data_IF_483873628530
#
_entry.id   IF_483873628530
#
_cell.length_a   1.000
_cell.length_b   1.000
_cell.length_c   1.000
_cell.angle_alpha   90.00
_cell.angle_beta   90.00
_cell.angle_gamma   90.00
#
_symmetry.space_group_name_H-M   'P 1'
#
loop_
_entity.id
_entity.type
_entity.pdbx_description
1 polymer ?
#
# COMPACT_ATOMS: atom_id res chain seq x y z
N UNK A 1 0.52 -14.06 11.29
CA UNK A 1 0.10 -13.89 9.98
C UNK A 1 0.80 -12.98 9.49
N UNK A 2 1.98 -13.22 8.91
CA UNK A 2 2.83 -11.65 7.94
C UNK A 2 1.59 -11.79 6.57
N UNK A 3 0.98 -10.64 6.89
CA UNK A 3 0.26 -10.15 5.76
C UNK A 3 1.50 -9.72 4.26
N UNK A 4 1.54 -10.28 3.43
CA UNK A 4 2.10 -10.74 2.31
C UNK A 4 2.92 -8.72 1.67
N UNK A 5 3.82 -9.05 1.48
CA UNK A 5 4.32 -7.39 0.72
C UNK A 5 3.16 -6.54 0.75
N UNK A 6 2.80 -5.80 1.06
CA UNK A 6 1.64 -4.46 0.89
C UNK A 6 2.64 -3.33 -0.36
N UNK A 7 2.07 -3.51 -0.86
CA UNK A 7 2.57 -2.95 -2.48
C UNK A 7 2.05 -1.29 -2.56
N UNK A 8 2.64 -0.31 -2.00
CA UNK A 8 2.38 0.90 -2.09
C UNK A 8 3.01 1.53 -3.35
N UNK A 9 1.70 1.89 -4.09
CA UNK A 9 2.02 3.04 -5.68
C UNK A 9 1.47 4.24 -6.06
N UNK A 10 1.80 5.17 -5.90
CA UNK A 10 0.88 6.01 -6.57
C UNK A 10 -0.30 5.75 -7.56
N UNK A 11 -1.44 5.47 -7.62
CA UNK A 11 -2.56 5.56 -7.89
C UNK A 11 -2.70 6.20 -9.61
N UNK A 12 -2.00 7.48 -9.96
CA UNK A 12 -1.93 8.19 -11.23
C UNK A 12 -0.54 7.74 -11.65
N UNK A 13 0.63 7.50 -11.28
CA UNK A 13 2.12 7.22 -11.91
C UNK A 13 2.62 5.76 -11.72
N UNK A 14 2.13 5.34 -11.59
CA UNK A 14 2.87 3.96 -9.86
C UNK A 14 4.39 4.31 -9.74
N UNK A 15 4.31 5.26 -9.35
CA UNK A 15 5.78 5.59 -8.51
C UNK A 15 5.73 5.22 -7.23
N UNK A 16 6.58 4.09 -6.77
CA UNK A 16 6.71 3.69 -5.33
C UNK A 16 7.41 4.09 -4.45
N UNK A 17 7.08 4.60 -3.30
CA UNK A 17 7.73 5.59 -1.96
C UNK A 17 9.10 4.47 -1.25
N UNK A 18 10.14 5.29 -1.30
CA UNK A 18 11.70 4.54 -1.01
C UNK A 18 11.70 4.87 0.31
N UNK A 19 10.23 5.04 1.19
CA UNK A 19 10.54 5.38 2.37
C UNK A 19 10.61 6.82 3.24
N UNK A 20 11.62 7.87 1.98
CA UNK A 20 11.99 8.84 2.37
C UNK A 20 10.28 9.93 3.33
N UNK A 21 11.18 10.94 3.90
CA UNK A 21 10.43 11.82 4.91
C UNK A 21 10.17 13.00 3.52
N UNK A 22 8.90 13.00 2.89
CA UNK A 22 8.89 13.74 1.86
C UNK A 22 8.03 14.71 2.05
N UNK A 23 6.78 14.65 3.26
CA UNK A 23 5.56 14.94 3.17
C UNK A 23 5.77 15.84 4.65
N UNK A 24 5.03 17.17 4.37
CA UNK A 24 4.68 18.11 6.11
C UNK A 24 3.69 18.49 6.32
N UNK A 25 3.65 17.84 7.84
CA UNK A 25 2.28 18.15 8.45
C UNK A 25 2.02 19.46 8.93
N UNK A 26 1.09 19.81 9.03
CA UNK A 26 0.18 21.35 9.67
C UNK A 26 1.09 21.38 10.82
N UNK A 27 1.27 20.24 11.62
CA UNK A 27 2.03 20.85 13.17
C UNK A 27 3.90 20.69 12.40
N UNK A 28 4.34 20.80 11.40
CA UNK A 28 5.60 21.23 10.85
C UNK A 28 6.51 19.68 10.62
N UNK A 29 5.80 18.54 10.97
CA UNK A 29 6.31 17.52 11.31
C UNK A 29 6.58 17.03 9.64
N UNK A 30 7.89 16.53 9.60
CA UNK A 30 8.61 16.15 7.88
C UNK A 30 8.21 14.55 8.17
N UNK A 31 7.72 13.27 7.50
CA UNK A 31 8.13 12.26 7.89
C UNK A 31 7.32 11.44 6.64
N UNK A 32 7.71 10.41 6.48
CA UNK A 32 7.15 9.51 5.66
C UNK A 32 5.35 8.58 5.95
N UNK A 33 4.95 9.42 5.14
CA UNK A 33 3.19 9.09 5.55
C UNK A 33 2.88 7.42 5.68
N UNK A 34 3.58 6.90 4.75
CA UNK A 34 3.38 5.20 4.46
C UNK A 34 3.77 4.14 6.17
N UNK A 35 5.07 5.21 6.47
CA UNK A 35 5.55 4.52 7.74
C UNK A 35 4.18 4.15 9.18
N UNK A 36 3.16 5.18 9.01
CA UNK A 36 1.68 5.46 9.80
C UNK A 36 0.49 5.49 9.39
N UNK A 37 0.36 4.93 8.04
CA UNK A 37 -0.93 4.94 7.41
C UNK A 37 -1.52 6.17 7.50
N UNK A 38 -0.41 7.16 6.65
CA UNK A 38 -1.23 8.81 7.03
C UNK A 38 -1.08 9.49 8.46
N UNK A 39 -1.06 8.37 9.28
CA UNK A 39 -0.72 9.37 10.93
C UNK A 39 0.02 9.89 11.33
N UNK A 40 0.26 11.29 11.37
CA UNK A 40 1.46 11.75 12.08
C UNK A 40 1.49 11.25 13.35
N UNK A 41 3.20 11.00 13.47
CA UNK A 41 3.43 10.72 14.57
C UNK A 41 3.71 11.54 15.78
N UNK A 42 3.64 13.04 15.33
CA UNK A 42 3.95 14.16 16.34
C UNK A 42 2.65 14.28 16.96
N UNK A 43 1.72 14.45 16.35
CA UNK A 43 0.26 14.92 16.43
C UNK A 43 -0.79 14.47 16.48
N UNK A 44 -0.77 13.31 15.91
CA UNK A 44 -2.01 12.32 15.78
C UNK A 44 -2.63 12.41 14.69
N UNK A 45 -2.81 13.39 14.00
CA UNK A 45 -3.61 13.85 12.54
C UNK A 45 -3.72 12.71 11.54
N UNK A 46 -4.82 12.67 11.14
CA UNK A 46 -4.78 11.74 9.80
C UNK A 46 -5.12 12.27 8.76
N UNK A 47 -3.94 12.21 7.64
CA UNK A 47 -3.57 12.71 6.57
C UNK A 47 -4.62 11.58 5.44
N UNK A 48 -5.81 12.53 4.71
CA UNK A 48 -6.60 11.47 3.95
C UNK A 48 -5.65 11.27 2.60
N UNK A 49 -5.45 12.36 2.63
CA UNK A 49 -4.33 12.27 1.05
C UNK A 49 -3.07 12.57 0.85
N UNK A 50 -2.28 12.38 -0.01
CA UNK A 50 -0.83 12.45 -0.18
C UNK A 50 -0.70 12.68 -1.35
N UNK A 51 0.43 13.77 -1.75
CA UNK A 51 0.57 14.12 -2.80
C UNK A 51 2.26 13.41 -3.36
N UNK A 52 2.30 12.71 -4.68
CA UNK A 52 2.76 12.11 -5.18
C UNK A 52 4.21 12.98 -5.60
N UNK A 53 5.52 12.56 -5.21
CA UNK A 53 6.92 13.46 -5.30
C UNK A 53 7.29 13.65 -6.47
N UNK A 54 6.53 12.30 -7.75
CA UNK A 54 6.90 12.13 -8.86
C UNK A 54 6.42 12.85 -9.93
N UNK A 55 4.47 12.56 -9.67
CA UNK A 55 4.05 13.36 -10.48
C UNK A 55 3.22 14.46 -9.79
N UNK A 56 3.41 15.13 -8.81
CA UNK A 56 3.00 16.18 -7.97
C UNK A 56 1.40 15.84 -8.05
N UNK A 57 0.74 14.92 -8.28
CA UNK A 57 -0.93 14.99 -8.39
C UNK A 57 -1.14 14.73 -6.67
N UNK A 58 -2.19 15.19 -6.10
CA UNK A 58 -2.77 14.30 -4.68
C UNK A 58 -3.97 13.37 -5.00
N UNK A 59 -3.52 12.35 -4.17
CA UNK A 59 -4.61 11.07 -4.34
C UNK A 59 -4.86 10.95 -2.83
N UNK A 60 -6.33 10.14 -2.90
CA UNK A 60 -6.66 9.38 -1.38
C UNK A 60 -5.41 8.43 -0.93
N UNK A 61 -5.17 8.65 0.35
CA UNK A 61 -4.12 8.12 0.99
C UNK A 61 -4.40 6.45 0.69
N UNK A 62 -5.66 5.98 1.16
CA UNK A 62 -6.04 4.72 0.90
C UNK A 62 -6.02 4.07 -0.39
N UNK A 63 -6.21 4.88 -1.39
CA UNK A 63 -5.97 4.20 -2.80
C UNK A 63 -4.38 4.31 -3.07
N UNK A 64 -3.39 4.43 -2.19
CA UNK A 64 -1.87 4.26 -2.66
C UNK A 64 -1.67 2.66 -2.41
N UNK A 65 -2.84 1.88 -1.35
CA UNK A 65 -2.47 0.28 -1.21
C UNK A 65 -3.05 -0.44 -2.10
N UNK A 66 -1.97 -1.37 -2.65
CA UNK A 66 -2.55 -2.43 -3.58
C UNK A 66 -2.21 -3.20 -3.09
N UNK A 67 -3.25 -4.54 -3.28
CA UNK A 67 -3.60 -5.68 -3.01
C UNK A 67 -2.59 -6.66 -4.04
N UNK A 68 -1.40 -7.41 -3.43
CA UNK A 68 -0.78 -8.36 -3.64
C UNK A 68 -1.54 -9.26 -4.31
N UNK A 69 -1.31 -9.40 -5.94
CA UNK A 69 -2.18 -10.40 -6.55
C UNK A 69 -1.77 -11.86 -5.26
N UNK A 70 -3.03 -12.34 -4.89
CA UNK A 70 -2.76 -13.72 -4.23
C UNK A 70 -2.35 -14.86 -5.20
N UNK A 71 -1.16 -14.88 -4.81
CA UNK A 71 -0.39 -16.47 -5.24
C UNK A 71 -1.66 -17.48 -5.07
N UNK A 72 -2.74 -17.99 -5.89
CA UNK A 72 -3.33 -18.89 -5.79
C UNK A 72 -2.24 -20.51 -5.74
N UNK A 73 -2.40 -21.44 -4.94
CA UNK A 73 -2.04 -22.40 -5.43
C UNK A 73 -2.59 -22.66 -6.52
N UNK A 74 -1.79 -22.98 -8.16
CA UNK A 74 -2.05 -23.54 -9.22
C UNK A 74 -2.70 -25.05 -8.60
N UNK A 75 -3.76 -25.20 -8.94
CA UNK A 75 -4.72 -26.33 -8.76
C UNK A 75 -4.38 -27.31 -9.96
N UNK A 76 -2.86 -27.97 -10.06
CA UNK A 76 -3.08 -28.95 -10.99
C UNK A 76 -2.22 -29.90 -10.55
N UNK A 77 -2.53 -30.06 -8.97
CA UNK A 77 -2.41 -31.43 -8.83
C UNK A 77 -3.69 -32.22 -7.46
N UNK A 78 -4.72 -31.99 -8.27
CA UNK A 78 -5.79 -32.66 -7.04
C UNK A 78 -6.86 -33.48 -7.79
N UNK A 79 -6.42 -34.56 -8.20
CA UNK A 79 -7.52 -35.81 -7.95
C UNK A 79 -8.68 -36.37 -9.40
N UNK A 80 -7.79 -36.88 -9.92
CA UNK A 80 -8.58 -38.28 -10.61
C UNK A 80 -8.80 -39.46 -10.08
N UNK A 81 -9.78 -39.41 -9.02
CA UNK A 81 -10.02 -40.76 -8.16
C UNK A 81 -12.12 -40.57 -8.47
N UNK A 82 -11.69 -41.16 -9.83
CA UNK A 82 -13.40 -41.64 -10.35
C UNK A 82 -13.75 -42.87 -9.18
N UNK A 83 -14.95 -42.75 -8.01
CA UNK A 83 -15.76 -44.15 -7.93
C UNK A 83 -16.52 -44.69 -9.04
N UNK A 84 -16.34 -45.79 -9.24
CA UNK A 84 -17.47 -46.98 -10.37
C UNK A 84 -16.57 -48.07 -10.48
N UNK A 85 -17.36 -49.17 -10.15
CA UNK A 85 -18.71 -49.62 -9.60
C UNK A 85 -18.56 -51.03 -10.51
#
# INVERSE_FOLDING_TARGET
MPISDELILCPKCHWQPDGGAYWECECTNVWDTFSSFGKCPKCGKIHRYTQCIACKRTSPHHDWYVDPPVKLPSVSDAQEQTPQG
#
